data_IF_532576837682
#
_entry.id   IF_532576837682
#
_cell.length_a   1.000
_cell.length_b   1.000
_cell.length_c   1.000
_cell.angle_alpha   90.00
_cell.angle_beta   90.00
_cell.angle_gamma   90.00
#
_symmetry.space_group_name_H-M   'P 1'
#
loop_
_entity.id
_entity.type
_entity.pdbx_description
1 polymer ?
#
# COMPACT_ATOMS: atom_id res chain seq x y z
N UNK A 1 13.23 -11.53 15.88
CA UNK A 1 11.71 -10.76 15.90
C UNK A 1 11.48 -10.27 14.07
N UNK A 2 10.35 -10.72 13.79
CA UNK A 2 10.21 -10.51 12.47
C UNK A 2 9.78 -8.87 12.42
N UNK A 3 9.92 -8.32 11.52
CA UNK A 3 9.56 -6.73 11.36
C UNK A 3 8.02 -7.02 11.20
N UNK A 4 7.21 -6.31 12.16
CA UNK A 4 6.34 -6.54 11.96
C UNK A 4 5.98 -4.94 11.68
N UNK A 5 6.27 -3.89 11.75
CA UNK A 5 5.71 -2.27 11.31
C UNK A 5 6.43 -1.86 10.21
N UNK A 6 5.49 -1.47 9.20
CA UNK A 6 6.21 -0.43 7.66
C UNK A 6 6.02 1.30 8.13
N UNK A 7 7.00 1.61 8.21
CA UNK A 7 6.75 3.20 8.28
C UNK A 7 6.99 4.26 7.10
N UNK A 8 6.06 4.62 6.57
CA UNK A 8 5.74 5.46 5.44
C UNK A 8 6.05 6.82 5.67
N UNK A 9 7.16 7.87 5.55
CA UNK A 9 7.32 9.08 5.76
C UNK A 9 7.11 9.52 4.39
N UNK A 10 6.08 10.43 4.54
CA UNK A 10 5.66 10.93 3.25
C UNK A 10 6.40 12.70 3.35
N UNK A 11 6.10 13.35 2.06
CA UNK A 11 6.68 14.83 1.86
C UNK A 11 6.10 15.71 1.98
N UNK A 12 4.94 15.74 3.15
CA UNK A 12 4.26 16.74 3.74
C UNK A 12 4.86 16.59 5.24
N UNK A 13 5.58 15.54 5.44
CA UNK A 13 6.71 15.61 6.93
C UNK A 13 5.73 14.99 7.43
N UNK A 14 4.48 14.08 7.66
CA UNK A 14 4.29 12.80 8.27
C UNK A 14 4.23 11.53 8.11
N UNK A 15 4.31 11.09 9.29
CA UNK A 15 4.68 9.40 8.85
C UNK A 15 3.37 8.32 9.32
N UNK A 16 2.94 7.84 8.48
CA UNK A 16 2.43 7.03 8.76
C UNK A 16 2.78 5.37 9.13
N UNK A 17 2.26 5.11 10.23
CA UNK A 17 2.76 3.78 11.15
C UNK A 17 1.85 2.47 10.47
N UNK A 18 1.96 1.13 9.68
CA UNK A 18 1.44 0.40 9.14
C UNK A 18 1.75 -0.55 10.03
N UNK A 19 0.58 -1.59 10.71
CA UNK A 19 1.00 -2.45 11.26
C UNK A 19 0.82 -3.88 10.41
N UNK A 20 1.94 -4.62 9.65
CA UNK A 20 2.39 -5.78 9.42
C UNK A 20 0.94 -6.63 9.82
N UNK A 21 1.09 -7.54 8.91
CA UNK A 21 0.08 -8.60 9.11
C UNK A 21 0.58 -10.23 8.35
N UNK A 22 1.71 -10.55 8.42
CA UNK A 22 1.64 -11.69 7.91
C UNK A 22 1.25 -12.68 8.40
N UNK A 23 0.47 -13.13 9.04
CA UNK A 23 -0.78 -13.92 9.80
C UNK A 23 -2.00 -14.12 8.69
N UNK A 24 -2.06 -13.04 8.21
CA UNK A 24 -3.03 -12.71 6.38
C UNK A 24 -2.17 -13.20 5.66
N UNK A 25 -1.31 -12.49 5.27
CA UNK A 25 -0.42 -12.30 4.15
C UNK A 25 1.21 -12.38 4.12
N UNK A 26 1.61 -13.79 3.91
CA UNK A 26 3.22 -13.74 4.39
C UNK A 26 4.21 -13.42 3.48
N UNK A 27 3.33 -13.97 2.28
CA UNK A 27 4.27 -13.62 0.77
C UNK A 27 3.98 -11.87 0.41
N UNK A 28 2.99 -11.26 0.41
CA UNK A 28 2.97 -10.06 0.62
C UNK A 28 3.47 -8.92 1.37
N UNK A 29 3.42 -9.89 2.82
CA UNK A 29 4.27 -8.80 3.84
C UNK A 29 6.02 -8.82 3.54
N UNK A 30 6.40 -10.34 3.17
CA UNK A 30 7.38 -10.15 3.18
C UNK A 30 7.97 -9.38 1.75
N UNK A 31 7.40 -9.44 0.43
CA UNK A 31 7.48 -8.91 -0.74
C UNK A 31 7.29 -7.29 -0.27
N UNK A 32 6.84 -6.83 0.60
CA UNK A 32 6.35 -5.36 1.06
C UNK A 32 7.86 -5.00 1.77
N UNK A 33 8.27 -5.48 2.60
CA UNK A 33 9.34 -5.64 3.62
C UNK A 33 10.25 -5.78 2.92
N UNK A 34 10.84 -6.14 1.84
CA UNK A 34 12.12 -6.64 1.15
C UNK A 34 12.19 -5.15 0.18
N UNK A 35 11.05 -4.93 -0.60
CA UNK A 35 11.35 -3.78 -1.25
C UNK A 35 11.72 -2.36 -0.33
N UNK A 36 10.91 -2.25 0.63
CA UNK A 36 11.28 -1.08 1.67
C UNK A 36 12.60 -1.36 2.19
N UNK A 37 12.97 -1.90 2.54
CA UNK A 37 14.51 -2.46 3.09
C UNK A 37 15.69 -2.16 1.71
N UNK A 38 15.00 -2.17 0.72
CA UNK A 38 15.81 -2.12 -0.67
C UNK A 38 15.68 -0.47 -1.35
N UNK A 39 14.93 0.26 -0.31
CA UNK A 39 14.93 1.39 -1.18
C UNK A 39 13.44 1.74 -1.94
N UNK A 40 13.37 0.85 -2.95
CA UNK A 40 12.32 0.65 -3.74
C UNK A 40 10.93 1.57 -3.55
N UNK A 41 10.50 2.19 -2.18
CA UNK A 41 9.70 3.18 -2.48
C UNK A 41 9.49 4.54 -1.62
N UNK A 42 10.95 4.90 -2.08
CA UNK A 42 11.81 6.30 -1.78
C UNK A 42 11.35 6.56 -2.76
N UNK A 43 10.94 8.12 -2.91
CA UNK A 43 10.45 8.86 -4.08
C UNK A 43 9.12 8.04 -4.80
N UNK A 44 8.25 7.15 -3.94
CA UNK A 44 7.15 6.56 -4.95
C UNK A 44 5.67 7.46 -4.51
N UNK A 45 5.12 8.21 -5.77
CA UNK A 45 3.99 8.61 -4.98
C UNK A 45 2.97 7.81 -5.51
N UNK A 46 2.15 8.67 -4.83
CA UNK A 46 0.48 8.32 -4.84
C UNK A 46 -0.37 8.68 -5.85
N UNK A 47 -0.03 7.73 -6.92
CA UNK A 47 -1.09 8.22 -8.29
C UNK A 47 -2.30 7.91 -8.46
N UNK A 48 -2.91 7.57 -7.73
CA UNK A 48 -4.44 7.49 -7.89
C UNK A 48 -5.04 7.76 -6.30
N UNK A 49 -5.55 8.58 -6.18
CA UNK A 49 -6.44 9.06 -4.54
C UNK A 49 -7.99 9.73 -5.04
N UNK A 50 -8.04 8.80 -4.24
CA UNK A 50 -10.16 8.73 -4.50
C UNK A 50 -10.71 8.86 -3.73
N UNK A 51 -10.85 10.07 -3.32
CA UNK A 51 -11.66 10.75 -1.62
C UNK A 51 -12.69 9.57 -1.48
N UNK A 52 -12.54 8.75 -0.39
CA UNK A 52 -13.89 8.51 0.43
C UNK A 52 -13.66 6.83 -0.37
N UNK A 53 -12.76 6.47 -0.77
CA UNK A 53 -12.52 5.50 -1.09
C UNK A 53 -10.89 5.16 -0.69
N UNK A 54 -9.98 5.44 -1.58
CA UNK A 54 -8.34 4.61 -1.02
C UNK A 54 -7.24 5.85 -1.74
N UNK A 55 -6.08 4.94 -1.46
CA UNK A 55 -4.73 5.86 -1.90
C UNK A 55 -4.12 4.80 -2.46
N UNK A 56 -3.84 5.03 -3.65
CA UNK A 56 -2.90 4.01 -4.46
C UNK A 56 -1.60 4.09 -4.58
N UNK A 57 -0.46 3.78 -4.27
CA UNK A 57 1.00 3.97 -4.91
C UNK A 57 1.36 2.86 -4.82
N UNK A 58 2.45 3.06 -5.03
CA UNK A 58 3.97 1.90 -4.94
C UNK A 58 4.23 1.56 -6.46
N UNK A 59 3.81 2.14 -7.53
CA UNK A 59 4.27 1.98 -8.79
C UNK A 59 5.85 3.29 -8.87
N UNK A 60 6.87 2.58 -9.03
CA UNK A 60 8.17 3.59 -9.47
C UNK A 60 7.91 4.03 -10.33
N UNK A 61 7.21 4.24 -11.18
CA UNK A 61 7.17 4.97 -12.38
C UNK A 61 5.89 5.76 -12.52
N UNK A 62 4.90 5.87 -11.37
CA UNK A 62 4.20 7.02 -11.17
C UNK A 62 2.90 6.53 -11.91
N UNK A 63 2.81 5.27 -13.00
CA UNK A 63 1.99 6.03 -14.26
C UNK A 63 0.50 4.66 -13.54
N UNK A 64 0.96 3.91 -12.63
CA UNK A 64 -0.17 2.95 -12.41
C UNK A 64 -0.19 1.25 -13.22
N UNK A 65 1.09 1.17 -14.19
CA UNK A 65 1.27 0.72 -14.88
C UNK A 65 3.12 -0.63 -14.76
N UNK A 66 3.66 0.20 -13.61
CA UNK A 66 4.79 -0.35 -13.35
C UNK A 66 4.40 -0.99 -12.28
N UNK A 67 5.85 -1.98 -11.69
CA UNK A 67 6.15 -2.84 -10.68
C UNK A 67 7.49 -3.22 -10.54
N UNK A 68 7.89 -3.83 -9.58
CA UNK A 68 8.99 -4.31 -9.04
C UNK A 68 10.07 -5.62 -10.01
N UNK A 69 11.15 -5.56 -9.85
CA UNK A 69 11.38 -6.77 -11.29
C UNK A 69 11.23 -8.07 -10.03
N UNK A 70 10.44 -8.25 -9.27
CA UNK A 70 10.55 -9.63 -8.70
C UNK A 70 9.17 -10.42 -9.41
N UNK A 71 8.89 -11.59 -9.58
CA UNK A 71 7.92 -12.13 -9.75
C UNK A 71 6.74 -11.66 -8.93
N UNK A 72 5.69 -11.81 -10.06
CA UNK A 72 4.05 -11.56 -9.24
C UNK A 72 3.86 -12.59 -8.05
N UNK A 73 3.10 -11.77 -7.44
CA UNK A 73 2.58 -12.29 -6.16
C UNK A 73 1.27 -13.54 -6.34
N UNK A 74 1.45 -14.76 -5.85
CA UNK A 74 0.06 -15.79 -5.50
C UNK A 74 -0.42 -15.43 -4.72
N UNK A 75 -2.14 -14.52 -5.08
CA UNK A 75 -2.88 -14.46 -3.99
C UNK A 75 -2.68 -14.70 -2.81
N UNK A 76 -3.12 -14.47 -1.89
CA UNK A 76 -3.65 -14.39 -0.12
C UNK A 76 -4.96 -13.89 0.11
N UNK A 77 -5.72 -14.05 -0.65
CA UNK A 77 -7.24 -13.42 -0.42
C UNK A 77 -7.22 -14.42 0.87
N UNK A 78 -8.03 -13.12 1.92
CA UNK A 78 -8.20 -14.27 3.20
C UNK A 78 -9.53 -12.68 3.87
N UNK A 79 -10.45 -13.34 4.62
CA UNK A 79 -11.35 -12.68 5.58
C UNK A 79 -11.34 -11.41 6.18
N UNK A 80 -10.28 -10.47 5.82
CA UNK A 80 -9.99 -9.87 6.75
C UNK A 80 -10.75 -8.50 5.86
N UNK A 81 -11.71 -7.25 6.58
CA UNK A 81 -12.27 -6.71 5.31
C UNK A 81 -11.71 -5.86 5.22
N UNK A 82 -11.98 -5.02 4.15
CA UNK A 82 -11.52 -3.94 3.94
C UNK A 82 -12.58 -2.40 4.77
N UNK A 83 -11.62 -1.56 5.33
CA UNK A 83 -12.64 -0.64 6.32
C UNK A 83 -11.06 0.00 6.35
N UNK A 84 -11.26 1.32 6.92
CA UNK A 84 -10.94 2.36 7.09
C UNK A 84 -9.33 2.38 7.99
N UNK A 85 -8.32 2.66 6.76
CA UNK A 85 -7.17 2.07 7.34
C UNK A 85 -6.35 0.89 7.41
N UNK A 86 -6.96 0.10 6.51
CA UNK A 86 -6.36 -1.10 5.64
C UNK A 86 -5.89 -1.13 4.97
N UNK A 87 -4.61 -1.49 4.90
CA UNK A 87 -3.77 -2.03 3.21
C UNK A 87 -3.88 -3.33 2.45
N UNK A 88 -3.90 -3.04 1.13
CA UNK A 88 -4.10 -4.09 0.81
C UNK A 88 -3.65 -3.83 -0.48
N UNK A 89 -3.33 -5.12 -1.49
CA UNK A 89 -2.43 -5.09 -2.93
C UNK A 89 -3.06 -5.04 -3.63
N UNK A 90 -2.69 -3.84 -4.61
CA UNK A 90 -3.43 -3.50 -6.11
C UNK A 90 -3.08 -4.50 -7.40
N UNK A 91 -3.61 -4.79 -7.94
CA UNK A 91 -3.11 -6.11 -8.92
C UNK A 91 -4.32 -5.72 -10.46
N UNK A 92 -3.51 -6.77 -11.35
CA UNK A 92 -4.62 -6.49 -12.53
C UNK A 92 -5.76 -7.42 -12.62
N UNK A 93 -6.60 -7.45 -13.69
CA UNK A 93 -7.30 -8.53 -13.42
C UNK A 93 -7.25 -10.08 -13.12
N UNK A 94 -5.71 -10.27 -13.25
CA UNK A 94 -5.56 -11.74 -12.69
C UNK A 94 -5.00 -11.56 -11.41
N UNK A 95 -5.80 -12.54 -10.88
CA UNK A 95 -5.67 -12.58 -9.31
C UNK A 95 -3.94 -12.83 -8.78
N UNK A 96 -3.42 -13.41 -9.50
CA UNK A 96 -1.65 -14.00 -9.01
C UNK A 96 -1.23 -12.38 -10.17
N UNK A 97 -1.84 -11.37 -9.62
CA UNK A 97 -0.81 -10.27 -10.53
C UNK A 97 -0.28 -9.25 -9.42
N UNK A 98 -0.24 -9.39 -8.50
CA UNK A 98 0.34 -8.53 -8.04
C UNK A 98 1.35 -8.07 -7.61
N UNK A 99 1.65 -7.27 -7.46
CA UNK A 99 3.54 -7.14 -7.35
C UNK A 99 3.99 -5.66 -6.56
N UNK A 100 3.91 -4.52 -6.68
CA UNK A 100 4.08 -3.73 -5.77
C UNK A 100 3.38 -2.55 -5.29
N UNK A 101 2.30 -2.48 -6.28
CA UNK A 101 1.15 -0.88 -6.09
C UNK A 101 0.65 -1.80 -4.76
N UNK A 102 -0.23 -0.65 -4.06
CA UNK A 102 -0.70 -0.58 -2.91
C UNK A 102 -1.56 0.04 -2.43
N UNK A 103 -2.46 0.00 -1.69
CA UNK A 103 -3.67 0.95 -1.56
C UNK A 103 -4.36 0.63 -0.07
N UNK A 104 -4.22 2.17 0.45
CA UNK A 104 -5.11 2.12 1.39
C UNK A 104 -6.43 2.44 1.52
N UNK A 105 -6.81 2.10 2.25
CA UNK A 105 -8.88 2.45 2.47
C UNK A 105 -8.83 3.74 3.16
N UNK A 106 -9.42 4.85 2.69
CA UNK A 106 -10.01 5.55 3.60
C UNK A 106 -11.15 5.60 4.27
N UNK A 107 -12.38 4.86 3.38
CA UNK A 107 -14.02 3.99 4.51
C UNK A 107 -13.58 3.01 4.37
N UNK A 108 -15.08 2.26 4.21
CA UNK A 108 -15.52 0.75 4.05
C UNK A 108 -15.52 1.17 2.92
N UNK A 109 -14.67 -0.67 2.11
CA UNK A 109 -14.97 -1.21 0.90
C UNK A 109 -15.06 -2.33 0.73
N UNK A 110 -15.81 -2.56 1.41
CA UNK A 110 -15.76 -4.46 1.40
C UNK A 110 -16.29 -4.90 0.47
N UNK A 111 -17.31 -4.34 -0.84
CA UNK A 111 -17.09 -4.51 -2.15
C UNK A 111 -15.51 -5.59 -2.85
N UNK A 112 -14.47 -5.23 -2.08
CA UNK A 112 -13.13 -5.33 -2.47
C UNK A 112 -13.36 -7.08 -1.30
N UNK A 113 -13.84 -7.20 -0.76
CA UNK A 113 -13.16 -8.79 0.09
C UNK A 113 -13.33 -10.10 -0.10
N UNK A 114 -12.20 -10.31 -0.17
CA UNK A 114 -11.91 -11.43 -0.67
C UNK A 114 -11.63 -11.44 -2.30
N UNK A 115 -11.42 -10.70 -2.33
CA UNK A 115 -10.42 -9.95 -4.21
C UNK A 115 -9.30 -9.62 -4.20
N UNK A 116 -8.98 -9.11 -2.80
CA UNK A 116 -7.74 -8.21 -2.89
C UNK A 116 -7.42 -9.19 -1.63
N UNK A 117 -5.63 -9.12 -1.64
CA UNK A 117 -5.15 -9.44 -0.47
C UNK A 117 -4.39 -8.25 0.47
N UNK A 118 -5.79 -8.55 1.37
CA UNK A 118 -5.31 -7.30 3.08
C UNK A 118 -3.83 -7.63 3.60
N UNK A 119 -2.61 -7.07 3.81
CA UNK A 119 -1.44 -7.26 4.24
C UNK A 119 -1.05 -6.14 5.58
N UNK A 120 -1.73 -5.58 5.71
CA UNK A 120 -1.45 -4.35 7.19
C UNK A 120 -2.52 -3.57 7.42
N UNK A 121 -2.38 -3.25 8.73
CA UNK A 121 -3.57 -1.93 8.76
C UNK A 121 -2.85 -0.87 9.27
N UNK A 122 -3.41 0.70 9.37
CA UNK A 122 -2.53 1.67 9.74
C UNK A 122 -3.01 1.61 11.37
N UNK A 123 -1.98 2.12 11.51
CA UNK A 123 -1.76 2.04 13.30
C UNK A 123 -2.06 3.37 13.95
N UNK A 124 -0.77 4.55 13.28
CA UNK A 124 -1.28 5.58 13.41
C UNK A 124 -0.59 6.66 12.21
N UNK A 125 -1.40 8.07 12.19
CA UNK A 125 -0.96 8.77 10.75
C UNK A 125 -1.79 8.82 9.83
N UNK A 126 -2.87 8.14 9.92
CA UNK A 126 -3.80 7.39 9.00
C UNK A 126 -4.42 9.79 8.65
N UNK A 127 -4.44 10.70 9.54
CA UNK A 127 -4.79 11.73 8.94
C UNK A 127 -3.89 12.68 7.90
N UNK A 128 -2.63 11.66 8.12
CA UNK A 128 -1.50 11.99 6.70
C UNK A 128 -1.91 11.24 5.31
N UNK A 129 -2.12 10.32 5.63
CA UNK A 129 -3.06 9.54 4.23
C UNK A 129 -4.66 10.64 3.60
N UNK A 130 -5.51 11.15 4.66
CA UNK A 130 -6.49 11.55 4.46
C UNK A 130 -5.76 12.85 3.76
N UNK A 131 -4.57 13.86 4.51
CA UNK A 131 -4.44 14.83 3.64
C UNK A 131 -3.42 14.73 2.05
N UNK A 132 -3.28 13.44 1.78
CA UNK A 132 -2.81 13.23 0.62
C UNK A 132 -3.61 14.25 -0.46
N UNK A 133 -3.11 14.82 -1.57
CA UNK A 133 -4.01 15.73 -3.05
C UNK A 133 -4.58 14.45 -3.66
N UNK A 134 -5.74 14.89 -4.01
CA UNK A 134 -6.62 14.21 -4.63
C UNK A 134 -6.67 13.73 -6.42
N UNK A 135 -7.03 12.69 -6.54
CA UNK A 135 -6.76 12.75 -8.14
C UNK A 135 -6.11 11.39 -8.62
N UNK A 136 -6.79 11.14 -10.01
CA UNK A 136 -6.18 10.07 -10.63
C UNK A 136 -5.30 10.49 -12.23
N UNK A 137 -3.99 11.11 -12.21
CA UNK A 137 -3.70 11.43 -10.93
C UNK A 137 -3.63 12.91 -10.10
N UNK A 138 -3.28 12.81 -8.90
CA UNK A 138 -3.44 14.17 -8.68
C UNK A 138 -2.26 15.04 -9.62
N UNK A 139 -2.75 16.13 -9.39
CA UNK A 139 -1.83 17.66 -10.16
C UNK A 139 -0.61 17.54 -9.43
N UNK A 140 -0.45 17.20 -8.17
CA UNK A 140 0.90 17.04 -7.35
C UNK A 140 0.89 16.08 -6.63
N UNK A 141 1.44 14.97 -7.08
CA UNK A 141 0.98 13.70 -5.74
C UNK A 141 2.05 13.73 -4.65
N UNK A 142 1.25 13.08 -3.59
CA UNK A 142 2.34 13.03 -2.66
C UNK A 142 2.76 12.16 -2.88
N UNK A 143 4.26 11.74 -2.11
CA UNK A 143 4.99 11.36 -2.29
C UNK A 143 5.86 10.43 -1.30
N UNK A 144 6.32 9.00 -1.30
CA UNK A 144 6.75 8.88 -0.08
C UNK A 144 8.35 8.71 -0.18
N UNK A 145 8.48 9.72 1.00
CA UNK A 145 10.14 9.89 1.26
C UNK A 145 11.08 8.79 1.35
N UNK A 146 10.32 8.43 2.23
CA UNK A 146 11.27 7.09 2.87
C UNK A 146 10.10 6.00 3.49
N UNK A 147 10.40 4.72 3.43
CA UNK A 147 9.68 3.34 3.70
C UNK A 147 10.46 2.77 4.54
N UNK A 148 10.57 2.15 6.05
CA UNK A 148 11.29 1.29 6.66
C UNK A 148 10.45 0.38 7.44
N UNK A 149 10.85 -0.60 7.33
CA UNK A 149 10.33 -1.59 8.37
C UNK A 149 11.42 -1.94 9.65
N UNK A 150 10.69 -2.02 10.36
CA UNK A 150 11.10 -2.78 12.13
C UNK A 150 10.11 -2.93 13.30
#
# INVERSE_FOLDING_TARGET
MADDTLTLTLDSGGDVVIKLRPDLAPGHVERISTLAKEGFYDGVVFHRVIPGFMAQGGDPTGTGMGGSKLPDLKEEFNAEPHVRGVCSMARAQNPNSANSQFFICFDDATFLDRQYTVWGIVESGMEHVDALPKGEPPRTPGKIVKATVG
#
